data_IF_885739632443
#
_entry.id   IF_885739632443
#
_cell.length_a   1.000
_cell.length_b   1.000
_cell.length_c   1.000
_cell.angle_alpha   90.00
_cell.angle_beta   90.00
_cell.angle_gamma   90.00
#
_symmetry.space_group_name_H-M   'P 1'
#
loop_
_entity.id
_entity.type
_entity.pdbx_description
1 polymer ?
#
# COMPACT_ATOMS: atom_id res chain seq x y z
N UNK A 1 -15.37 -29.17 -3.61
CA UNK A 1 -14.47 -28.75 -3.26
C UNK A 1 -13.41 -28.33 -4.36
N UNK A 2 -12.76 -27.58 -4.47
CA UNK A 2 -11.68 -27.06 -5.62
C UNK A 2 -10.60 -26.38 -4.80
N UNK A 3 -9.61 -27.48 -4.92
CA UNK A 3 -8.16 -26.16 -4.26
C UNK A 3 -7.84 -25.95 -5.61
N UNK A 4 -7.50 -24.15 -5.13
CA UNK A 4 -6.64 -23.72 -6.30
C UNK A 4 -5.45 -23.20 -5.62
N UNK A 5 -4.53 -23.62 -6.72
CA UNK A 5 -2.71 -23.16 -6.49
C UNK A 5 -2.48 -22.31 -6.22
N UNK A 6 -2.39 -22.07 -4.84
CA UNK A 6 -1.94 -20.45 -4.15
C UNK A 6 -0.85 -20.29 -4.75
N UNK A 7 -0.24 -20.49 -5.92
CA UNK A 7 1.43 -20.42 -6.19
C UNK A 7 1.62 -18.85 -6.36
N UNK A 8 0.41 -17.96 -7.02
CA UNK A 8 0.49 -16.52 -6.99
C UNK A 8 -0.18 -16.16 -6.27
N UNK A 9 0.09 -14.63 -5.80
CA UNK A 9 -0.23 -14.06 -4.68
C UNK A 9 -1.20 -12.80 -5.31
N UNK A 10 -1.79 -12.31 -4.96
CA UNK A 10 -2.61 -11.09 -5.09
C UNK A 10 -4.48 -11.29 -5.45
N UNK A 11 -5.60 -10.57 -6.44
CA UNK A 11 -6.43 -10.61 -6.47
C UNK A 11 -7.19 -11.51 -7.47
N UNK A 12 -7.90 -12.13 -7.39
CA UNK A 12 -7.94 -13.33 -8.03
C UNK A 12 -10.06 -12.91 -8.29
N UNK A 13 -10.31 -12.57 -9.41
CA UNK A 13 -11.38 -13.22 -10.59
C UNK A 13 -12.30 -14.50 -10.50
N UNK A 14 -13.48 -15.22 -9.82
CA UNK A 14 -13.56 -15.72 -10.12
C UNK A 14 -15.32 -16.50 -10.49
N UNK A 15 -15.89 -16.80 -11.74
CA UNK A 15 -16.85 -16.27 -12.54
C UNK A 15 -17.33 -17.54 -12.43
N UNK A 16 -18.70 -17.77 -11.85
CA UNK A 16 -19.46 -19.23 -11.95
C UNK A 16 -20.34 -18.76 -13.45
N UNK A 17 -20.12 -19.57 -14.86
CA UNK A 17 -20.68 -19.08 -16.20
C UNK A 17 -21.86 -19.56 -16.55
N UNK A 18 -22.17 -21.03 -15.47
CA UNK A 18 -22.63 -22.06 -16.03
C UNK A 18 -23.04 -22.73 -15.41
N UNK A 19 -24.41 -23.57 -14.29
CA UNK A 19 -24.26 -24.83 -13.89
C UNK A 19 -24.91 -25.80 -14.75
N UNK A 20 -24.92 -26.87 -14.46
CA UNK A 20 -25.23 -28.27 -15.26
C UNK A 20 -26.11 -28.88 -14.03
N UNK A 21 -27.10 -29.03 -13.89
CA UNK A 21 -27.76 -30.40 -12.67
C UNK A 21 -28.11 -31.35 -13.90
N UNK A 22 -27.36 -32.55 -13.30
CA UNK A 22 -27.74 -33.68 -14.13
C UNK A 22 -28.80 -34.07 -13.52
N UNK A 23 -29.94 -35.25 -13.80
CA UNK A 23 -30.40 -36.14 -13.51
C UNK A 23 -30.03 -37.45 -12.36
N UNK A 24 -30.66 -38.13 -11.84
CA UNK A 24 -29.70 -39.11 -11.19
C UNK A 24 -29.05 -40.31 -11.88
N UNK A 25 -29.64 -40.46 -13.26
CA UNK A 25 -28.66 -41.60 -14.63
C UNK A 25 -28.36 -40.80 -15.08
N UNK A 26 -27.50 -39.61 -15.34
CA UNK A 26 -27.04 -38.79 -15.61
C UNK A 26 -27.45 -38.95 -17.49
N UNK A 27 -28.59 -38.79 -17.71
CA UNK A 27 -28.97 -39.10 -19.01
C UNK A 27 -28.88 -37.92 -19.86
N UNK A 28 -30.13 -37.12 -18.55
CA UNK A 28 -30.48 -35.73 -19.19
C UNK A 28 -30.04 -34.50 -18.10
N UNK A 29 -29.74 -33.02 -18.79
CA UNK A 29 -29.13 -32.15 -17.80
C UNK A 29 -30.12 -30.91 -18.13
N UNK A 30 -30.17 -30.12 -17.13
CA UNK A 30 -30.87 -28.68 -17.07
C UNK A 30 -29.83 -27.74 -17.13
N UNK A 31 -29.22 -27.08 -17.93
CA UNK A 31 -28.10 -26.16 -18.40
C UNK A 31 -29.09 -24.51 -17.73
N UNK A 32 -28.13 -24.01 -16.61
CA UNK A 32 -28.35 -23.01 -15.90
C UNK A 32 -27.07 -21.65 -16.48
N UNK A 33 -27.73 -20.87 -16.96
CA UNK A 33 -26.86 -19.83 -16.87
C UNK A 33 -26.87 -18.43 -15.89
N UNK A 34 -26.11 -18.66 -14.86
CA UNK A 34 -26.08 -17.56 -14.40
C UNK A 34 -24.22 -16.85 -13.84
N UNK A 35 -24.50 -15.90 -13.84
CA UNK A 35 -23.02 -15.29 -14.16
C UNK A 35 -22.48 -14.64 -12.96
N UNK A 36 -22.04 -15.16 -11.95
CA UNK A 36 -21.89 -15.04 -10.13
C UNK A 36 -20.54 -15.06 -10.21
N UNK A 37 -19.75 -13.21 -9.58
CA UNK A 37 -18.22 -13.24 -9.66
C UNK A 37 -18.25 -12.80 -8.02
N UNK A 38 -16.95 -13.80 -7.87
CA UNK A 38 -16.43 -13.41 -6.45
C UNK A 38 -14.99 -13.21 -6.65
N UNK A 39 -14.52 -12.41 -5.58
CA UNK A 39 -12.49 -12.21 -5.64
C UNK A 39 -12.64 -12.53 -4.82
N UNK A 40 -11.69 -13.07 -4.49
CA UNK A 40 -10.76 -13.91 -3.75
C UNK A 40 -8.97 -12.94 -3.84
N UNK A 41 -8.74 -12.86 -2.53
CA UNK A 41 -7.50 -12.25 -2.35
C UNK A 41 -6.70 -13.00 -2.02
N UNK A 42 -5.24 -13.49 -2.45
CA UNK A 42 -4.62 -14.15 -1.93
C UNK A 42 -3.14 -13.50 -1.64
N UNK A 43 -3.30 -13.59 0.26
CA UNK A 43 -2.23 -13.01 0.48
C UNK A 43 -0.58 -13.62 0.37
N UNK A 44 0.41 -12.95 0.07
CA UNK A 44 2.01 -13.30 -0.28
C UNK A 44 2.19 -14.26 1.20
N UNK A 45 3.19 -15.09 1.12
CA UNK A 45 3.94 -15.85 1.75
C UNK A 45 4.73 -14.72 2.20
N UNK A 46 5.73 -14.79 3.39
CA UNK A 46 6.62 -13.83 3.26
C UNK A 46 8.27 -14.76 4.37
N UNK A 47 9.23 -14.51 3.66
CA UNK A 47 10.51 -14.64 4.35
C UNK A 47 11.33 -13.91 4.87
N UNK A 48 11.89 -13.42 6.08
CA UNK A 48 12.65 -12.59 6.70
C UNK A 48 13.90 -12.02 5.78
N UNK A 49 14.33 -10.99 5.42
CA UNK A 49 15.14 -10.86 4.54
C UNK A 49 16.52 -10.20 5.77
N UNK A 50 17.89 -10.43 4.38
CA UNK A 50 19.09 -10.07 5.49
C UNK A 50 18.90 -8.54 4.75
N UNK A 51 18.35 -7.67 6.17
CA UNK A 51 18.48 -6.34 6.24
C UNK A 51 19.42 -5.99 7.32
N UNK A 52 20.18 -4.82 7.26
CA UNK A 52 20.60 -3.97 8.22
C UNK A 52 20.62 -2.60 8.37
N UNK A 53 20.02 -2.28 9.39
CA UNK A 53 19.84 -0.90 9.78
C UNK A 53 20.57 0.07 10.71
N UNK A 54 20.90 1.08 9.76
CA UNK A 54 22.29 1.39 9.86
C UNK A 54 21.83 2.67 11.55
N UNK A 55 22.92 2.82 12.01
CA UNK A 55 23.00 4.02 13.15
C UNK A 55 22.34 5.09 12.90
N UNK A 56 22.54 5.61 11.65
CA UNK A 56 22.20 6.74 10.94
C UNK A 56 20.50 6.62 10.87
N UNK A 57 20.03 5.64 10.50
CA UNK A 57 18.15 5.41 10.43
C UNK A 57 17.83 5.32 11.85
N UNK A 58 18.42 4.61 12.62
CA UNK A 58 17.94 4.31 13.99
C UNK A 58 18.19 5.82 14.80
N UNK A 59 19.11 6.86 14.63
CA UNK A 59 19.07 8.27 15.26
C UNK A 59 18.05 9.11 14.33
N UNK A 60 17.98 8.79 13.06
CA UNK A 60 16.35 9.64 12.22
C UNK A 60 15.49 9.26 12.77
N UNK A 61 15.22 7.95 13.35
CA UNK A 61 13.60 7.73 13.86
C UNK A 61 13.40 8.26 14.70
N UNK A 62 14.52 8.51 15.89
CA UNK A 62 14.40 8.85 17.36
C UNK A 62 14.45 10.38 17.24
N UNK A 63 15.08 11.13 16.60
CA UNK A 63 14.51 12.38 16.34
C UNK A 63 13.80 12.66 15.28
N UNK A 64 12.55 12.47 14.60
CA UNK A 64 11.43 12.10 13.95
C UNK A 64 10.24 11.82 14.62
N UNK A 65 10.45 10.74 15.72
CA UNK A 65 9.60 11.17 16.78
C UNK A 65 9.25 12.29 17.48
N UNK A 66 10.33 13.15 18.32
CA UNK A 66 10.62 14.11 18.63
C UNK A 66 9.94 15.52 18.09
N UNK A 67 9.85 15.46 16.85
CA UNK A 67 9.48 16.48 15.72
C UNK A 67 8.07 15.87 15.17
N UNK A 68 7.37 15.44 15.44
CA UNK A 68 6.47 15.18 14.68
C UNK A 68 4.82 16.20 15.04
N UNK A 69 5.18 16.90 15.68
CA UNK A 69 4.12 18.38 16.03
C UNK A 69 3.92 19.53 15.18
N UNK A 70 4.79 19.34 13.94
CA UNK A 70 5.16 20.68 13.43
C UNK A 70 4.49 20.78 11.83
N UNK A 71 4.58 19.65 11.11
CA UNK A 71 4.09 19.77 9.98
C UNK A 71 3.03 18.79 9.33
N UNK A 72 2.20 19.10 8.51
CA UNK A 72 0.70 18.52 8.22
C UNK A 72 1.29 17.77 7.22
N UNK A 73 0.28 16.29 7.41
CA UNK A 73 0.30 15.22 6.36
C UNK A 73 -1.04 14.08 5.88
N UNK A 74 -1.03 13.49 5.87
CA UNK A 74 -2.02 12.33 5.96
C UNK A 74 -2.20 10.70 6.91
N UNK A 75 -1.59 11.45 7.78
CA UNK A 75 -1.69 9.63 9.33
C UNK A 75 -2.79 9.84 9.53
N UNK A 76 -3.61 9.52 9.49
CA UNK A 76 -5.50 8.95 9.88
C UNK A 76 -5.22 8.79 11.54
N UNK A 77 -4.06 8.65 11.54
CA UNK A 77 -3.92 8.33 13.72
C UNK A 77 -3.73 9.58 14.35
N UNK A 78 -2.99 10.68 13.80
CA UNK A 78 -2.65 12.41 14.46
C UNK A 78 -3.56 13.41 13.58
N UNK A 79 -4.18 13.68 14.13
CA UNK A 79 -5.27 15.06 13.53
C UNK A 79 -4.20 16.56 13.98
N UNK A 80 -3.34 16.93 12.90
CA UNK A 80 -2.30 18.27 13.22
C UNK A 80 -3.25 19.42 13.93
N UNK A 81 -4.31 19.98 13.18
CA UNK A 81 -5.05 20.78 13.61
C UNK A 81 -6.65 20.64 12.57
N UNK A 82 -7.65 21.06 13.20
CA UNK A 82 -8.15 21.75 12.05
C UNK A 82 -9.14 23.07 11.75
N UNK A 83 -9.31 22.64 10.25
CA UNK A 83 -9.84 24.96 9.82
C UNK A 83 -10.71 24.56 9.10
N UNK A 84 -10.71 25.22 8.87
CA UNK A 84 -11.94 25.73 7.61
C UNK A 84 -11.92 24.69 6.40
N UNK A 85 -13.39 23.90 5.86
CA UNK A 85 -13.65 23.00 4.79
C UNK A 85 -13.47 23.69 3.62
N UNK A 86 -12.49 23.17 2.67
CA UNK A 86 -12.24 24.36 1.26
C UNK A 86 -13.05 22.85 0.19
N UNK A 87 -13.15 23.55 -1.07
CA UNK A 87 -13.26 22.74 -1.71
C UNK A 87 -12.82 21.45 -2.52
N UNK A 88 -11.45 21.44 -2.40
CA UNK A 88 -10.22 20.80 -2.77
C UNK A 88 -10.20 19.40 -1.62
N UNK A 89 -11.42 19.38 -0.58
CA UNK A 89 -10.80 18.79 0.32
C UNK A 89 -11.94 17.58 0.40
N UNK A 90 -11.01 16.19 0.69
CA UNK A 90 -12.07 15.08 0.94
C UNK A 90 -13.29 15.51 1.49
N UNK A 91 -14.10 14.75 1.54
CA UNK A 91 -15.58 14.62 2.06
C UNK A 91 -15.09 13.54 3.44
N UNK A 92 -14.14 12.63 3.11
CA UNK A 92 -13.25 11.81 4.43
C UNK A 92 -12.45 12.68 5.39
N UNK A 93 -12.34 13.59 5.06
CA UNK A 93 -11.45 14.52 6.42
C UNK A 93 -12.43 15.79 6.72
N UNK A 94 -13.76 15.55 6.39
CA UNK A 94 -14.21 16.41 7.88
C UNK A 94 -14.48 15.93 8.86
N UNK A 95 -14.75 17.05 9.44
CA UNK A 95 -14.29 16.76 11.15
C UNK A 95 -16.17 16.65 11.37
N UNK A 96 -16.98 15.94 11.43
CA UNK A 96 -18.19 15.41 11.69
C UNK A 96 -18.45 16.00 12.90
N UNK A 97 -18.15 15.51 14.01
CA UNK A 97 -18.29 15.95 15.43
C UNK A 97 -18.33 17.48 15.68
N UNK A 98 -16.96 18.20 15.22
CA UNK A 98 -16.62 19.51 15.10
C UNK A 98 -17.49 20.15 14.55
N UNK A 99 -17.96 19.98 13.05
CA UNK A 99 -18.89 20.66 12.07
C UNK A 99 -20.49 20.70 12.93
N UNK A 100 -20.61 19.36 13.51
CA UNK A 100 -22.14 19.61 14.24
C UNK A 100 -22.01 20.64 15.49
N UNK A 101 -20.70 20.76 15.91
CA UNK A 101 -21.02 21.47 17.24
C UNK A 101 -20.47 23.25 16.78
N UNK A 102 -19.57 23.35 15.50
CA UNK A 102 -19.35 24.65 14.88
C UNK A 102 -20.47 25.23 14.10
N UNK A 103 -21.46 24.79 13.70
CA UNK A 103 -22.65 24.82 12.16
C UNK A 103 -21.56 25.01 10.89
N UNK A 104 -20.37 24.91 10.88
CA UNK A 104 -19.57 25.09 10.39
C UNK A 104 -19.27 23.85 9.25
N UNK A 105 -18.65 23.85 8.25
CA UNK A 105 -17.93 22.71 8.07
C UNK A 105 -16.24 22.77 7.99
N UNK A 106 -15.82 21.90 8.90
CA UNK A 106 -14.32 21.61 9.34
C UNK A 106 -13.94 20.62 8.73
N UNK A 107 -12.75 20.96 8.46
CA UNK A 107 -12.16 20.06 7.77
C UNK A 107 -10.74 19.42 9.02
N UNK A 108 -10.33 17.96 8.51
CA UNK A 108 -9.13 17.55 9.63
C UNK A 108 -8.18 17.84 8.78
N UNK A 109 -6.69 18.41 9.64
CA UNK A 109 -5.55 18.50 8.60
C UNK A 109 -4.82 17.16 9.73
N UNK A 110 -4.33 16.81 8.55
CA UNK A 110 -3.38 15.15 9.28
C UNK A 110 -2.29 15.48 9.31
N UNK A 111 -1.92 15.34 10.69
CA UNK A 111 -0.11 15.35 10.71
C UNK A 111 0.23 14.53 9.42
N UNK A 112 1.82 15.05 8.80
CA UNK A 112 2.49 14.18 8.29
C UNK A 112 3.57 12.98 8.94
N UNK A 113 3.34 11.82 8.10
CA UNK A 113 4.09 10.60 8.78
C UNK A 113 5.12 11.31 9.20
N UNK A 114 5.78 11.84 10.01
CA UNK A 114 7.39 11.66 10.57
C UNK A 114 7.57 11.01 11.50
N UNK A 115 8.62 10.67 11.73
CA UNK A 115 8.89 8.90 12.27
C UNK A 115 9.05 8.38 11.93
N UNK A 116 8.79 8.05 10.43
CA UNK A 116 9.10 6.85 9.50
C UNK A 116 10.74 7.27 9.06
N UNK A 117 11.63 6.22 9.32
CA UNK A 117 12.65 6.61 8.81
C UNK A 117 13.14 5.99 7.21
N UNK A 118 12.50 5.07 6.80
CA UNK A 118 12.83 4.40 5.51
C UNK A 118 11.40 4.89 4.72
N UNK A 119 11.46 5.20 3.51
CA UNK A 119 9.99 5.15 2.25
C UNK A 119 10.51 3.88 1.58
N UNK A 120 9.18 3.05 1.49
CA UNK A 120 8.95 2.29 0.63
C UNK A 120 8.02 2.73 -0.52
N UNK A 121 9.19 3.02 -1.54
CA UNK A 121 8.36 3.48 -2.87
C UNK A 121 7.71 2.42 -3.78
N UNK A 122 6.63 1.84 -4.20
CA UNK A 122 6.04 0.57 -5.43
C UNK A 122 5.99 1.46 -6.63
N UNK A 123 7.14 1.16 -7.52
CA UNK A 123 7.13 1.90 -8.66
C UNK A 123 6.31 0.31 -9.67
N UNK A 124 5.22 0.69 -10.05
CA UNK A 124 4.39 -0.36 -10.62
C UNK A 124 3.90 0.03 -12.01
N UNK A 125 4.62 -0.02 -13.13
CA UNK A 125 5.01 0.24 -14.40
C UNK A 125 4.03 -0.67 -15.14
N UNK A 126 2.72 -0.53 -15.90
CA UNK A 126 2.06 -1.56 -16.42
C UNK A 126 2.66 -1.89 -17.55
N UNK A 127 4.05 -1.77 -18.51
CA UNK A 127 4.68 -1.83 -19.27
C UNK A 127 5.48 -3.19 -18.95
N UNK A 128 5.85 -3.42 -17.28
CA UNK A 128 6.91 -4.08 -16.93
C UNK A 128 6.15 -4.67 -15.83
N UNK A 129 4.95 -4.64 -15.40
CA UNK A 129 4.07 -5.50 -14.71
C UNK A 129 3.16 -6.65 -15.17
N UNK A 130 3.72 -8.16 -14.75
CA UNK A 130 3.44 -9.29 -15.29
C UNK A 130 2.53 -10.04 -14.30
N UNK A 131 1.75 -11.03 -14.65
CA UNK A 131 1.44 -11.37 -12.83
C UNK A 131 1.76 -12.22 -11.89
N UNK A 132 3.02 -12.64 -13.24
CA UNK A 132 3.90 -13.59 -11.91
C UNK A 132 5.25 -12.28 -11.31
N UNK A 133 5.20 -11.19 -12.11
CA UNK A 133 6.22 -10.24 -11.11
C UNK A 133 5.63 -9.47 -10.36
N UNK A 134 4.01 -9.22 -10.46
CA UNK A 134 3.10 -8.67 -9.31
C UNK A 134 3.14 -9.54 -7.82
N UNK A 135 2.97 -10.76 -8.64
CA UNK A 135 3.20 -11.73 -7.25
C UNK A 135 4.72 -11.66 -6.34
N UNK A 136 5.48 -11.70 -7.30
CA UNK A 136 6.78 -11.63 -6.91
C UNK A 136 7.21 -10.50 -5.80
N UNK A 137 6.76 -9.46 -6.50
CA UNK A 137 6.54 -7.65 -6.02
C UNK A 137 6.00 -8.27 -4.62
N UNK A 138 4.57 -8.18 -4.21
CA UNK A 138 4.14 -8.83 -2.76
C UNK A 138 4.77 -9.75 -2.23
N UNK A 139 5.42 -10.65 -2.55
CA UNK A 139 6.12 -11.58 -1.79
C UNK A 139 7.25 -10.32 -0.79
N UNK A 140 8.35 -9.71 -1.85
CA UNK A 140 8.90 -9.06 -1.61
C UNK A 140 8.39 -7.66 -0.68
N UNK A 141 7.85 -7.23 -0.88
CA UNK A 141 7.11 -5.92 -0.21
C UNK A 141 6.67 -6.49 0.94
N UNK A 142 5.71 -7.83 1.24
CA UNK A 142 5.68 -7.89 2.10
C UNK A 142 6.76 -8.59 3.37
N UNK A 143 7.32 -9.19 2.60
CA UNK A 143 8.92 -9.72 3.48
C UNK A 143 10.13 -8.68 4.14
N UNK A 144 10.28 -7.75 3.29
CA UNK A 144 10.80 -6.34 3.41
C UNK A 144 10.39 -5.63 5.13
N UNK A 145 9.34 -6.01 4.98
CA UNK A 145 7.96 -4.96 5.41
C UNK A 145 8.19 -5.64 7.23
N UNK A 146 7.88 -6.67 6.67
CA UNK A 146 7.76 -7.10 7.99
C UNK A 146 9.24 -7.42 8.88
N UNK A 147 10.34 -7.58 7.84
CA UNK A 147 11.62 -7.43 8.29
C UNK A 147 12.26 -5.87 9.15
N UNK A 148 11.92 -5.02 8.54
CA UNK A 148 11.89 -3.80 9.21
C UNK A 148 10.78 -3.35 10.58
N UNK A 149 9.48 -3.90 10.25
CA UNK A 149 8.52 -4.63 11.83
C UNK A 149 9.49 -5.22 12.72
N UNK A 150 10.55 -6.26 12.42
CA UNK A 150 10.83 -7.39 12.89
C UNK A 150 12.02 -6.22 14.13
N UNK A 151 12.81 -5.70 12.85
CA UNK A 151 13.74 -4.71 13.25
C UNK A 151 13.75 -3.03 14.07
N UNK A 152 12.18 -3.12 14.64
CA UNK A 152 11.37 -2.04 14.96
C UNK A 152 11.74 -0.55 14.49
N UNK A 153 11.77 -0.54 13.00
CA UNK A 153 12.35 0.59 12.02
C UNK A 153 10.70 0.78 11.67
N UNK A 154 10.32 1.70 12.06
CA UNK A 154 9.06 2.34 11.51
C UNK A 154 8.88 3.01 10.01
N UNK A 155 8.64 2.66 9.06
CA UNK A 155 8.72 2.73 7.63
C UNK A 155 7.16 3.07 7.37
N UNK A 156 7.53 3.79 5.90
CA UNK A 156 6.30 4.45 4.94
C UNK A 156 6.44 3.80 3.68
N UNK A 157 5.29 2.44 3.62
CA UNK A 157 4.85 2.49 2.29
C UNK A 157 3.98 3.51 1.66
N UNK A 158 4.38 3.36 0.00
CA UNK A 158 3.67 4.67 -0.84
C UNK A 158 4.18 4.22 -2.20
N UNK A 159 2.59 4.27 -2.64
CA UNK A 159 2.01 3.92 -4.03
C UNK A 159 1.39 4.99 -4.79
N UNK A 160 1.08 5.47 -5.94
CA UNK A 160 0.24 5.97 -7.15
C UNK A 160 -1.11 5.35 -7.17
N UNK A 161 -2.15 5.38 -7.22
CA UNK A 161 -3.26 5.11 -7.37
C UNK A 161 -3.94 5.76 -8.77
N UNK A 162 -3.99 4.67 -9.84
CA UNK A 162 -4.38 5.48 -10.94
C UNK A 162 -5.82 5.73 -10.99
N UNK A 163 -6.86 5.51 -10.11
CA UNK A 163 -7.96 5.99 -10.55
C UNK A 163 -8.58 6.89 -9.58
N UNK A 164 -7.71 7.47 -8.41
CA UNK A 164 -8.29 8.37 -7.60
C UNK A 164 -6.69 9.16 -8.04
N UNK A 165 -5.93 8.74 -8.75
CA UNK A 165 -4.74 9.85 -9.45
C UNK A 165 -4.07 10.80 -8.06
N UNK A 166 -3.81 9.63 -6.64
CA UNK A 166 -3.23 10.27 -5.60
C UNK A 166 -2.25 9.25 -5.25
N UNK A 167 -1.31 9.76 -4.10
CA UNK A 167 -0.16 8.93 -3.89
C UNK A 167 -1.39 8.73 -2.23
N UNK A 168 -1.02 7.10 -2.23
CA UNK A 168 -1.55 6.76 -0.80
C UNK A 168 -0.54 6.29 -0.44
N UNK A 169 -0.72 6.62 1.28
CA UNK A 169 0.44 6.30 1.87
C UNK A 169 -0.03 5.37 3.20
N UNK A 170 1.00 4.59 3.51
CA UNK A 170 0.27 3.68 4.96
C UNK A 170 1.94 3.89 5.68
N UNK A 171 1.72 4.11 7.03
CA UNK A 171 2.84 4.23 8.10
C UNK A 171 2.54 2.51 8.72
N UNK A 172 3.81 2.04 8.34
CA UNK A 172 4.20 0.58 9.32
C UNK A 172 4.90 0.74 10.28
N UNK A 173 4.52 0.06 11.43
CA UNK A 173 4.75 0.10 12.79
C UNK A 173 4.84 -0.97 13.16
N UNK A 174 3.81 -2.12 13.24
CA UNK A 174 3.36 -3.34 13.44
C UNK A 174 3.26 -4.14 12.59
N UNK A 175 2.76 -5.73 13.19
CA UNK A 175 2.40 -6.71 11.92
C UNK A 175 1.23 -6.55 11.32
N UNK A 176 0.29 -5.55 12.02
CA UNK A 176 -1.03 -5.57 11.25
C UNK A 176 -1.10 -4.50 10.40
N UNK A 177 -0.67 -3.36 10.74
CA UNK A 177 0.07 -2.64 9.58
C UNK A 177 0.58 -2.87 8.42
N UNK A 178 1.34 -4.01 8.34
CA UNK A 178 1.62 -4.41 7.91
C UNK A 178 1.03 -5.16 6.50
N UNK A 179 -0.19 -5.99 7.41
CA UNK A 179 -1.16 -6.69 6.56
C UNK A 179 -1.80 -5.79 5.74
N UNK A 180 -2.29 -4.54 6.90
CA UNK A 180 -3.12 -3.71 5.95
C UNK A 180 -2.39 -3.01 4.43
N UNK A 181 -0.84 -2.81 4.64
CA UNK A 181 -0.98 -2.21 3.25
C UNK A 181 -0.28 -3.22 2.16
N UNK A 182 -0.02 -4.53 2.71
CA UNK A 182 -0.67 -5.94 1.91
C UNK A 182 -2.23 -6.35 0.87
N UNK A 183 -3.09 -5.52 1.88
CA UNK A 183 -3.94 -6.03 1.66
C UNK A 183 -4.50 -5.06 0.55
N UNK A 184 -4.33 -3.71 0.68
CA UNK A 184 -4.79 -2.42 -0.13
C UNK A 184 -3.61 -2.69 -1.67
N UNK A 185 -2.61 -3.27 -1.20
CA UNK A 185 -1.55 -3.16 -2.59
C UNK A 185 -1.73 -4.68 -3.06
N UNK A 186 -2.40 -5.37 -2.76
CA UNK A 186 -3.10 -6.60 -4.04
C UNK A 186 -4.30 -5.81 -4.44
N UNK A 187 -4.73 -4.70 -4.51
CA UNK A 187 -5.84 -4.02 -5.29
C UNK A 187 -5.16 -3.27 -6.45
N UNK A 188 -3.94 -2.55 -6.07
CA UNK A 188 -3.24 -1.59 -6.62
C UNK A 188 -3.24 -2.15 -8.33
N UNK A 189 -3.57 -0.62 -9.05
CA UNK A 189 -3.24 -0.77 -10.67
C UNK A 189 -2.08 -0.52 -11.14
N UNK A 190 -1.63 -1.23 -12.15
CA UNK A 190 0.25 -0.50 -12.67
C UNK A 190 0.10 0.77 -13.43
N UNK A 191 0.76 1.57 -12.94
CA UNK A 191 0.33 2.77 -13.51
C UNK A 191 1.08 3.22 -15.14
N UNK A 192 -0.57 3.75 -16.00
CA UNK A 192 0.14 3.84 -17.56
C UNK A 192 1.32 5.24 -17.85
N UNK A 193 0.56 6.41 -16.90
CA UNK A 193 1.68 7.64 -17.16
C UNK A 193 2.55 8.00 -15.79
N UNK A 194 3.60 7.20 -16.38
CA UNK A 194 4.90 7.50 -15.40
C UNK A 194 5.38 9.16 -14.81
N UNK A 195 5.05 9.81 -15.72
CA UNK A 195 5.34 11.09 -15.81
C UNK A 195 4.40 11.87 -14.54
N UNK A 196 3.32 12.13 -15.02
CA UNK A 196 1.99 12.13 -14.09
C UNK A 196 2.60 11.19 -12.36
N UNK A 197 2.42 10.47 -12.71
CA UNK A 197 3.12 10.01 -11.14
C UNK A 197 4.26 10.44 -10.53
N UNK A 198 5.28 10.91 -11.56
CA UNK A 198 6.80 11.07 -10.69
C UNK A 198 6.45 12.72 -10.18
N UNK A 199 5.34 13.40 -11.26
CA UNK A 199 5.44 14.75 -10.57
C UNK A 199 4.40 14.81 -9.16
N UNK A 200 3.31 13.40 -8.76
CA UNK A 200 2.67 13.43 -7.78
C UNK A 200 3.72 13.35 -6.68
N UNK A 201 4.77 12.64 -7.07
CA UNK A 201 5.37 11.85 -5.87
C UNK A 201 6.49 13.18 -5.64
N UNK A 202 6.89 13.83 -6.10
CA UNK A 202 7.66 15.10 -5.95
C UNK A 202 6.82 16.14 -4.87
N UNK A 203 5.81 16.38 -5.35
CA UNK A 203 4.53 17.38 -4.65
C UNK A 203 4.49 17.17 -3.40
N UNK A 204 4.13 15.12 -3.10
CA UNK A 204 3.65 14.68 -2.33
C UNK A 204 4.85 14.60 -1.07
N UNK A 205 6.18 14.32 -1.49
CA UNK A 205 7.30 14.26 -0.91
C UNK A 205 8.20 16.07 -0.83
N UNK A 206 7.63 16.61 -1.17
CA UNK A 206 8.05 17.82 -1.44
C UNK A 206 8.53 18.17 0.69
N UNK A 207 9.70 18.57 0.48
CA UNK A 207 10.32 18.92 1.73
C UNK A 207 10.03 17.59 3.06
N UNK A 208 9.73 16.21 2.59
CA UNK A 208 10.27 15.37 3.52
C UNK A 208 11.32 14.68 3.63
N UNK A 209 11.98 14.35 4.59
CA UNK A 209 13.21 13.61 4.68
C UNK A 209 12.99 12.44 5.05
N UNK A 210 13.78 11.23 4.69
CA UNK A 210 13.93 9.93 4.81
C UNK A 210 15.43 9.50 5.24
N UNK A 211 15.78 8.69 5.97
CA UNK A 211 17.25 8.17 5.72
C UNK A 211 17.29 7.49 4.71
N UNK A 212 16.68 6.63 4.26
CA UNK A 212 16.15 5.83 2.85
C UNK A 212 15.65 5.63 2.51
N UNK A 213 15.72 5.86 1.06
CA UNK A 213 14.50 5.58 -0.12
C UNK A 213 14.78 3.91 -0.87
N UNK A 214 13.55 3.33 -0.57
CA UNK A 214 13.45 2.05 -1.15
C UNK A 214 12.73 1.79 -1.92
N UNK A 215 13.30 1.37 -3.23
CA UNK A 215 11.90 1.51 -4.64
C UNK A 215 12.09 -0.03 -4.83
N UNK A 216 10.82 -0.77 -4.29
CA UNK A 216 10.20 -1.96 -4.76
C UNK A 216 9.70 -1.42 -6.57
N UNK A 217 9.96 -2.64 -7.84
CA UNK A 217 9.26 -2.39 -9.65
C UNK A 217 8.35 -3.48 -9.09
N UNK A 218 7.60 -3.03 -10.27
CA UNK A 218 6.47 -4.05 -10.49
C UNK A 218 6.94 -5.74 -10.98
N UNK A 219 8.40 -6.02 -10.89
CA UNK A 219 8.86 -7.26 -11.19
C UNK A 219 9.38 -7.76 -9.46
N UNK A 220 9.42 -7.36 -8.28
CA UNK A 220 9.97 -7.61 -6.92
C UNK A 220 11.19 -6.86 -7.23
N UNK A 221 12.31 -6.16 -7.47
CA UNK A 221 13.11 -5.82 -7.90
C UNK A 221 13.69 -4.63 -6.78
N UNK A 222 14.28 -4.39 -6.07
CA UNK A 222 15.00 -3.87 -4.91
C UNK A 222 16.01 -2.86 -5.39
N UNK A 223 16.02 -1.71 -5.12
CA UNK A 223 16.64 -0.37 -5.38
C UNK A 223 16.71 0.50 -3.88
N UNK A 224 17.79 0.76 -3.53
CA UNK A 224 17.69 2.18 -2.44
C UNK A 224 18.67 2.62 -3.26
N UNK A 225 18.22 4.36 -3.20
CA UNK A 225 18.37 5.27 -3.82
C UNK A 225 19.19 5.14 -4.74
N UNK A 226 17.90 4.69 -5.69
CA UNK A 226 18.30 4.27 -7.04
C UNK A 226 19.36 3.20 -7.91
N UNK A 227 20.09 2.70 -6.24
CA UNK A 227 21.25 1.65 -6.75
C UNK A 227 20.32 0.16 -6.48
N UNK A 228 20.65 -0.81 -7.42
CA UNK A 228 20.70 -1.74 -6.94
C UNK A 228 21.96 -2.55 -5.21
N UNK A 229 21.26 -2.90 -4.74
CA UNK A 229 22.67 -3.53 -3.70
C UNK A 229 21.89 -4.85 -3.14
N UNK A 230 22.84 -6.03 -2.97
CA UNK A 230 22.83 -7.25 -2.73
C UNK A 230 22.69 -7.27 -1.43
N UNK A 231 22.45 -6.29 -0.36
CA UNK A 231 22.83 -6.64 1.04
C UNK A 231 21.72 -5.16 1.26
N UNK A 232 20.78 -4.82 2.06
CA UNK A 232 20.13 -4.03 1.82
C UNK A 232 20.10 -3.38 3.24
N UNK A 233 21.30 -2.18 3.52
CA UNK A 233 21.95 -1.31 4.04
C UNK A 233 20.91 -0.29 4.44
N UNK A 234 19.92 -0.25 5.22
CA UNK A 234 19.01 1.17 5.59
C UNK A 234 19.53 2.08 6.43
#
# INVERSE_FOLDING_TARGET
>A
WYELPGNICGSMEITLNEIRIYDPLCIFYIRRREAETVFVKIMPEFELMPVEITRKTREFQTDAEEYSCEKKGDDPSEIYQVREYRREDSLKDIHWKLTAAKEELVAKERAFPLGCAVLIWFDIREKECTANGFSKMLKTASSLSITLVEEKCIHLAAWYEEDTEQIVTVKVKDEESCCQMVWELIDIKPCGNTEKRDSYMRERFKGAEFSSIVTIDGQGQIKKDGKEELFLRL
#
